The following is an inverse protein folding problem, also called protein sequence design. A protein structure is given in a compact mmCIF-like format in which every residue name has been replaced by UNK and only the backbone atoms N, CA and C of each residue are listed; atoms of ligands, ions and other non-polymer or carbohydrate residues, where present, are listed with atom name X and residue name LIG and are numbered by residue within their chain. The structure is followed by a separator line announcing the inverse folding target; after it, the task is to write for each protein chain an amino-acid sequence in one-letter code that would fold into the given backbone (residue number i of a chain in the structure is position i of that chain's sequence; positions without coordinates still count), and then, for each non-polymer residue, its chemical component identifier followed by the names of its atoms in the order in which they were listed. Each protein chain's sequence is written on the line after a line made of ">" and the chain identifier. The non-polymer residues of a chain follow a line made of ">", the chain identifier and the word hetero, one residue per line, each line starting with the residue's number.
data_IF_982854217954
#
_entry.id   IF_982854217954
#
_cell.length_a   1.000
_cell.length_b   1.000
_cell.length_c   1.000
_cell.angle_alpha   90.00
_cell.angle_beta   90.00
_cell.angle_gamma   90.00
#
_symmetry.space_group_name_H-M   'P 1'
#
loop_
_entity.id
_entity.type
_entity.pdbx_description
1 polymer ?
#
# COMPACT_ATOMS: atom_id res chain seq x y z
N UNK A 1 -2.82 5.84 -5.06
CA UNK A 1 -1.15 4.74 -4.90
C UNK A 1 -1.53 3.36 -5.09
N UNK A 2 -0.91 3.07 -6.03
CA UNK A 2 -1.34 1.39 -6.78
C UNK A 2 -0.51 0.60 -5.80
N UNK A 3 0.16 0.99 -4.72
CA UNK A 3 0.82 -0.23 -4.44
C UNK A 3 0.62 -0.14 -2.47
N UNK A 4 -1.02 0.55 -2.51
CA UNK A 4 -1.63 -0.32 -0.64
C UNK A 4 -2.21 -1.19 -0.94
N UNK A 5 -1.69 -2.05 -0.21
CA UNK A 5 -2.67 -3.16 -0.28
C UNK A 5 -3.57 -3.70 0.75
N UNK A 6 -4.15 -2.45 0.91
CA UNK A 6 -5.30 -2.11 2.03
C UNK A 6 -6.71 -1.66 1.40
N UNK A 7 -7.33 -2.73 1.25
CA UNK A 7 -9.13 -2.49 0.70
C UNK A 7 -9.59 -2.09 2.04
N UNK A 8 -10.63 -0.93 2.29
CA UNK A 8 -11.31 -0.85 3.08
C UNK A 8 -12.83 -1.34 3.00
N UNK A 9 -12.84 -2.04 3.58
CA UNK A 9 -14.26 -2.18 3.91
C UNK A 9 -15.65 -0.92 3.79
N UNK A 10 -16.63 -1.08 3.17
CA UNK A 10 -17.61 -0.31 3.24
C UNK A 10 -18.01 0.28 4.91
N UNK A 11 -18.48 -0.71 5.67
CA UNK A 11 -18.33 0.07 7.33
C UNK A 11 -17.20 0.48 7.78
N UNK A 12 -16.12 0.08 7.55
CA UNK A 12 -14.81 1.19 8.08
C UNK A 12 -15.13 2.14 7.26
N UNK A 13 -14.82 2.15 5.94
CA UNK A 13 -15.12 3.72 5.34
C UNK A 13 -16.07 4.68 6.03
N UNK A 14 -17.04 4.22 6.35
CA UNK A 14 -18.19 5.38 6.73
C UNK A 14 -17.47 5.29 8.61
N UNK A 15 -17.50 4.16 9.27
CA UNK A 15 -16.72 4.82 10.51
C UNK A 15 -15.35 5.73 10.52
N UNK A 16 -14.54 5.90 9.11
CA UNK A 16 -13.17 6.66 9.19
C UNK A 16 -13.81 8.04 8.68
N UNK A 17 -14.86 7.89 8.03
CA UNK A 17 -15.34 9.52 7.45
C UNK A 17 -16.10 10.10 8.77
N UNK A 18 -16.95 8.86 9.77
CA UNK A 18 -17.54 9.77 10.84
C UNK A 18 -16.39 10.30 12.25
N UNK A 19 -15.25 9.32 12.34
CA UNK A 19 -13.89 10.06 12.98
C UNK A 19 -13.26 11.34 12.34
N UNK A 20 -13.18 11.41 11.14
CA UNK A 20 -12.85 12.54 10.36
C UNK A 20 -13.66 13.73 10.47
N UNK A 21 -14.91 13.33 10.86
CA UNK A 21 -16.14 14.49 10.67
C UNK A 21 -16.14 14.87 12.01
N UNK A 22 -16.03 14.23 13.43
CA UNK A 22 -16.23 14.44 14.94
C UNK A 22 -15.01 14.93 15.35
N UNK A 23 -13.40 14.16 15.30
CA UNK A 23 -12.17 14.17 15.59
C UNK A 23 -11.61 14.93 15.12
N UNK A 24 -12.02 15.28 13.73
CA UNK A 24 -10.83 15.52 12.83
C UNK A 24 -9.30 15.06 12.83
N UNK A 25 -8.88 15.50 11.79
CA UNK A 25 -7.66 14.55 11.21
C UNK A 25 -6.34 14.60 12.70
N UNK A 26 -6.82 13.63 13.16
CA UNK A 26 -5.49 12.85 14.35
C UNK A 26 -4.32 12.93 14.06
N UNK A 27 -4.49 12.32 12.74
CA UNK A 27 -3.34 11.80 11.97
C UNK A 27 -3.03 12.25 10.70
N UNK A 28 -1.76 12.68 10.55
CA UNK A 28 -1.26 13.44 9.14
C UNK A 28 -1.28 12.38 8.26
N UNK A 29 -1.45 12.86 6.49
CA UNK A 29 -1.68 12.13 5.74
C UNK A 29 0.31 12.52 5.81
N UNK A 30 0.64 11.01 5.33
CA UNK A 30 2.37 11.00 5.25
C UNK A 30 2.40 11.00 3.61
N UNK A 31 3.70 11.63 3.48
CA UNK A 31 3.75 11.67 1.92
C UNK A 31 4.86 12.14 1.91
N UNK A 32 5.34 12.13 0.67
CA UNK A 32 6.94 11.75 -0.15
C UNK A 32 7.12 13.57 -1.07
N UNK A 33 7.90 14.01 -0.73
CA UNK A 33 8.28 14.95 -1.73
C UNK A 33 8.72 14.90 -3.01
N UNK A 34 8.11 15.14 -4.34
CA UNK A 34 8.65 14.83 -5.74
C UNK A 34 8.15 16.03 -6.05
N UNK A 35 9.41 17.28 -6.20
CA UNK A 35 9.90 18.16 -7.14
C UNK A 35 8.87 19.27 -6.84
N UNK A 36 7.92 19.47 -7.39
CA UNK A 36 6.55 20.33 -7.14
C UNK A 36 5.07 19.80 -6.40
N UNK A 37 4.95 18.72 -5.99
CA UNK A 37 4.09 17.64 -5.99
C UNK A 37 4.59 16.69 -4.42
N UNK A 38 3.36 16.36 -3.54
CA UNK A 38 3.62 15.31 -2.83
C UNK A 38 2.70 13.97 -3.08
N UNK A 39 3.66 12.80 -3.00
CA UNK A 39 3.12 11.64 -3.25
C UNK A 39 2.42 11.22 -1.88
N UNK A 40 1.40 10.54 -1.79
CA UNK A 40 0.70 10.10 -0.56
C UNK A 40 1.65 8.33 -0.27
N UNK A 41 2.10 8.38 1.13
CA UNK A 41 2.63 7.10 0.99
C UNK A 41 1.56 6.50 1.90
N UNK A 42 1.54 7.19 3.20
CA UNK A 42 0.34 6.36 3.94
C UNK A 42 -0.76 7.24 4.21
N UNK A 43 -2.11 6.83 4.41
CA UNK A 43 -3.22 7.90 4.76
C UNK A 43 -3.82 8.10 3.49
N UNK A 44 -4.00 7.46 2.38
CA UNK A 44 -4.42 6.96 1.44
C UNK A 44 -6.78 7.62 1.43
N UNK A 45 -6.94 6.60 2.61
CA UNK A 45 -8.04 7.11 2.40
C UNK A 45 -8.13 8.13 3.25
N UNK A 46 -7.83 8.54 4.29
CA UNK A 46 -7.93 9.79 4.86
C UNK A 46 -7.75 10.70 4.03
N UNK A 47 -6.85 11.08 3.33
CA UNK A 47 -6.72 12.06 2.31
C UNK A 47 -7.98 12.01 1.31
N UNK A 48 -8.55 10.80 0.98
CA UNK A 48 -9.90 10.73 -0.31
C UNK A 48 -10.99 11.63 0.38
N UNK A 49 -11.22 11.24 2.11
CA UNK A 49 -12.52 11.10 2.82
C UNK A 49 -12.30 12.41 3.10
N UNK A 50 -11.36 13.23 3.15
CA UNK A 50 -10.76 14.56 3.75
C UNK A 50 -11.56 15.31 2.69
N UNK A 51 -10.77 14.75 1.80
CA UNK A 51 -11.42 15.64 0.32
C UNK A 51 -12.76 16.15 0.10
N UNK A 52 -13.83 14.88 0.62
CA UNK A 52 -15.19 14.88 0.08
C UNK A 52 -16.18 15.26 1.34
N UNK A 53 -15.35 15.00 2.63
CA UNK A 53 -16.40 15.73 3.99
C UNK A 53 -16.59 16.87 4.08
N UNK A 54 -17.52 17.08 5.10
CA UNK A 54 -17.05 19.01 5.72
C UNK A 54 -15.83 18.99 6.29
N UNK A 55 -14.76 17.95 7.03
CA UNK A 55 -13.55 18.33 7.14
C UNK A 55 -13.04 18.85 6.43
N UNK A 56 -12.82 18.39 4.92
CA UNK A 56 -11.87 19.10 3.58
C UNK A 56 -12.80 20.72 4.11
N UNK A 57 -13.99 20.69 3.77
CA UNK A 57 -14.25 22.47 4.25
C UNK A 57 -14.11 23.44 5.60
N UNK A 58 -13.84 22.43 6.47
CA UNK A 58 -13.04 23.07 7.60
C UNK A 58 -11.59 23.52 7.60
N UNK A 59 -10.88 22.75 7.00
CA UNK A 59 -9.23 22.93 6.55
C UNK A 59 -8.96 23.67 5.48
N UNK A 60 -9.89 24.05 4.63
CA UNK A 60 -10.13 24.93 3.76
C UNK A 60 -9.50 24.30 2.22
N UNK A 61 -9.18 23.46 2.26
CA UNK A 61 -9.19 22.51 1.42
C UNK A 61 -7.41 21.90 1.79
N UNK A 62 -7.09 22.92 2.51
CA UNK A 62 -5.44 22.22 3.15
C UNK A 62 -5.68 20.82 3.90
N UNK A 63 -5.01 19.81 3.90
CA UNK A 63 -4.98 19.12 4.79
C UNK A 63 -3.34 18.87 5.18
N UNK A 64 -3.68 18.40 6.61
CA UNK A 64 -2.22 18.04 7.50
C UNK A 64 -1.33 17.02 6.64
N UNK A 65 -0.24 17.07 6.70
CA UNK A 65 0.51 16.15 6.08
C UNK A 65 2.02 16.04 6.71
N UNK A 66 2.68 14.71 6.97
CA UNK A 66 3.93 14.77 7.41
C UNK A 66 4.55 14.05 6.46
N UNK A 67 6.26 14.79 6.21
CA UNK A 67 7.15 14.20 4.71
C UNK A 67 7.85 12.91 5.59
N UNK A 68 7.78 12.01 4.93
CA UNK A 68 9.13 10.93 4.71
C UNK A 68 10.36 11.66 5.22
N UNK A 69 11.56 10.73 5.48
CA UNK A 69 13.28 11.42 5.54
C UNK A 69 13.72 11.54 3.92
N UNK A 70 13.31 13.09 3.63
CA UNK A 70 13.87 13.63 2.01
C UNK A 70 14.95 12.54 1.19
N UNK A 71 15.56 12.01 2.37
CA UNK A 71 16.82 11.37 1.67
C UNK A 71 16.41 9.97 1.08
N UNK A 72 15.02 9.52 1.28
CA UNK A 72 14.35 8.17 0.89
C UNK A 72 14.04 8.57 -0.58
N UNK A 73 14.84 8.54 -1.60
CA UNK A 73 14.16 9.20 -3.04
C UNK A 73 14.17 8.04 -3.48
N UNK A 74 13.48 7.55 -4.90
CA UNK A 74 12.96 6.99 -5.52
C UNK A 74 11.64 6.43 -5.48
N UNK A 75 10.90 5.16 -6.20
CA UNK A 75 9.58 4.83 -6.11
C UNK A 75 10.09 3.26 -5.50
N UNK A 76 10.95 2.57 -5.34
CA UNK A 76 10.91 1.46 -4.62
C UNK A 76 11.26 1.73 -3.04
N UNK A 77 11.96 3.06 -2.65
CA UNK A 77 11.96 3.73 -1.49
C UNK A 77 10.78 4.20 -0.57
N UNK A 78 9.76 4.79 -1.97
CA UNK A 78 7.98 5.28 -1.49
C UNK A 78 7.14 3.65 -1.21
N UNK A 79 7.83 2.65 -2.00
CA UNK A 79 6.79 1.37 -2.07
C UNK A 79 6.92 0.66 -0.56
N UNK A 80 8.24 0.67 -0.37
CA UNK A 80 8.47 0.33 1.01
C UNK A 80 8.46 0.82 1.93
N UNK A 81 7.96 2.03 2.31
CA UNK A 81 7.72 3.28 3.15
C UNK A 81 5.76 2.78 3.49
N UNK A 82 5.52 2.88 2.14
CA UNK A 82 4.11 2.36 2.11
C UNK A 82 3.83 1.22 3.18
N UNK A 83 4.78 -0.13 2.39
CA UNK A 83 4.48 -1.44 2.76
C UNK A 83 4.68 -1.25 4.43
N UNK A 84 5.97 -0.75 5.12
CA UNK A 84 5.93 -0.90 6.71
C UNK A 84 5.07 -0.11 6.98
N UNK A 85 4.56 1.20 7.02
CA UNK A 85 3.52 1.78 7.66
C UNK A 85 2.33 0.96 7.62
N UNK A 86 1.88 -0.37 6.73
CA UNK A 86 0.87 -0.52 6.97
C UNK A 86 1.02 -2.05 7.62
N UNK A 87 1.88 -2.54 7.56
CA UNK A 87 2.12 -3.89 8.50
C UNK A 87 2.41 -3.59 9.43
N UNK A 88 3.20 -2.30 10.39
CA UNK A 88 2.96 -1.98 11.40
C UNK A 88 1.39 -2.24 11.97
N UNK A 89 0.57 -2.00 11.05
CA UNK A 89 -0.67 -1.93 11.60
C UNK A 89 -1.66 -3.13 11.48
N UNK A 90 -1.14 -4.34 11.19
CA UNK A 90 -2.17 -5.43 11.30
C UNK A 90 -1.86 -6.55 10.23
N UNK A 91 -2.59 -7.17 9.34
CA UNK A 91 -2.54 -8.55 8.47
C UNK A 91 -3.27 -7.59 6.76
N UNK A 92 -2.02 -8.30 5.93
CA UNK A 92 -2.71 -7.64 4.81
C UNK A 92 -2.79 -9.20 3.63
N UNK A 93 -3.24 -8.53 2.62
CA UNK A 93 -3.65 -9.82 1.63
C UNK A 93 -2.39 -10.06 0.85
N UNK A 94 -1.60 -11.46 1.02
CA UNK A 94 -0.86 -12.09 0.14
C UNK A 94 -0.96 -11.39 -0.78
N UNK A 95 -1.64 -11.73 -1.75
CA UNK A 95 -1.84 -11.79 -3.32
C UNK A 95 -1.00 -10.54 -3.18
N UNK A 96 -1.62 -9.43 -2.95
CA UNK A 96 -0.82 -8.25 -3.20
C UNK A 96 0.97 -7.83 -2.52
N UNK A 97 1.41 -8.29 -1.89
CA UNK A 97 2.41 -8.68 -1.12
C UNK A 97 3.27 -9.22 -1.90
N UNK A 98 2.84 -10.22 -2.35
CA UNK A 98 3.68 -11.09 -3.59
C UNK A 98 4.18 -10.40 -4.85
N UNK A 99 2.87 -9.13 -5.40
CA UNK A 99 3.48 -8.51 -6.65
C UNK A 99 3.80 -7.49 -6.35
N UNK A 100 4.05 -6.73 -4.95
CA UNK A 100 4.80 -5.42 -4.46
C UNK A 100 6.33 -6.29 -4.22
N UNK A 101 6.42 -7.59 -3.20
CA UNK A 101 7.95 -8.49 -3.66
C UNK A 101 8.45 -8.42 -5.34
N UNK A 102 7.66 -8.69 -5.83
CA UNK A 102 7.85 -8.65 -7.26
C UNK A 102 8.38 -7.24 -8.29
N UNK A 103 7.33 -6.34 -8.06
CA UNK A 103 7.66 -5.18 -8.21
C UNK A 103 9.10 -4.58 -7.50
N UNK A 104 9.70 -4.34 -6.41
CA UNK A 104 10.52 -4.41 -5.84
C UNK A 104 12.17 -5.24 -6.09
N UNK A 105 12.10 -6.24 -6.27
CA UNK A 105 12.71 -7.31 -7.16
C UNK A 105 12.96 -6.90 -8.66
N UNK A 106 11.90 -6.16 -9.64
CA UNK A 106 12.19 -5.73 -10.71
C UNK A 106 12.76 -4.54 -10.53
N UNK A 107 12.87 -3.49 -9.87
CA UNK A 107 13.75 -2.20 -9.43
C UNK A 107 14.51 -2.53 -8.71
N UNK A 108 15.18 -3.79 -8.60
CA UNK A 108 16.68 -4.21 -8.64
C UNK A 108 17.00 -4.43 -7.33
N UNK A 109 16.19 -4.32 -6.24
CA UNK A 109 16.15 -4.99 -4.45
C UNK A 109 16.59 -6.57 -4.68
N UNK A 110 17.78 -6.76 -3.74
CA UNK A 110 18.15 -8.05 -3.51
C UNK A 110 16.98 -8.17 -2.36
N UNK A 111 16.91 -9.86 -2.39
CA UNK A 111 15.50 -10.56 -1.01
C UNK A 111 16.22 -10.44 0.13
N UNK A 112 17.49 -9.86 0.72
CA UNK A 112 17.35 -9.25 1.42
C UNK A 112 17.01 -7.99 2.11
N UNK A 113 17.57 -7.26 0.77
CA UNK A 113 16.71 -5.95 1.26
C UNK A 113 15.71 -5.77 1.02
N UNK A 114 15.11 -6.27 0.55
CA UNK A 114 13.42 -6.66 0.66
C UNK A 114 12.85 -6.90 2.10
N UNK A 115 13.79 -7.91 2.45
CA UNK A 115 13.35 -8.55 3.37
C UNK A 115 13.43 -7.24 5.09
N UNK A 116 14.52 -7.07 4.95
CA UNK A 116 14.94 -5.96 6.05
C UNK A 116 14.00 -4.77 6.01
N UNK A 117 13.78 -4.34 4.61
CA UNK A 117 13.17 -3.03 4.44
C UNK A 117 11.77 -3.41 5.07
N UNK A 118 11.14 -4.16 4.48
CA UNK A 118 9.44 -4.78 4.62
C UNK A 118 9.85 -5.53 5.73
N UNK A 119 10.23 -5.81 6.98
CA UNK A 119 10.32 -6.72 7.91
C UNK A 119 9.59 -8.18 7.81
N UNK A 120 10.44 -8.69 6.76
CA UNK A 120 9.99 -10.03 6.20
C UNK A 120 11.80 -10.85 6.02
N UNK A 121 10.96 -12.62 6.65
CA UNK A 121 12.23 -13.07 6.44
C UNK A 121 13.01 -13.56 5.20
N UNK A 122 13.67 -14.35 5.06
CA UNK A 122 14.05 -14.50 3.91
C UNK A 122 12.84 -15.51 3.03
N UNK A 123 12.32 -16.31 4.12
CA UNK A 123 11.54 -17.49 3.72
C UNK A 123 10.21 -16.46 2.97
N UNK A 124 10.09 -16.05 3.87
CA UNK A 124 8.94 -15.36 3.28
C UNK A 124 8.90 -15.06 2.02
N UNK A 125 9.77 -13.22 2.28
CA UNK A 125 9.86 -12.87 0.57
C UNK A 125 10.31 -13.91 -0.61
N UNK A 126 10.72 -15.34 -0.05
CA UNK A 126 11.09 -16.34 -1.09
C UNK A 126 9.16 -17.32 -1.10
N UNK A 127 8.96 -17.27 -0.70
CA UNK A 127 7.50 -17.42 -0.86
C UNK A 127 6.53 -16.76 -1.58
N UNK A 128 6.66 -15.07 -1.58
CA UNK A 128 5.69 -14.20 -1.76
C UNK A 128 6.09 -14.67 -2.87
N UNK A 129 7.96 -14.24 -3.87
CA UNK A 129 7.89 -14.79 -5.55
C UNK A 129 7.93 -15.88 -6.22
N UNK A 130 7.29 -16.81 -5.21
CA UNK A 130 7.26 -18.11 -5.79
C UNK A 130 5.47 -17.80 -6.19
N UNK A 131 4.84 -17.13 -5.19
CA UNK A 131 3.32 -17.06 -5.52
C UNK A 131 2.85 -16.07 -7.13
N UNK A 132 3.47 -15.32 -6.81
CA UNK A 132 3.65 -14.46 -8.51
C UNK A 132 4.00 -14.86 -9.27
N UNK A 133 5.67 -15.93 -9.23
CA UNK A 133 6.04 -16.53 -10.42
C UNK A 133 4.94 -17.29 -10.99
N UNK A 134 4.33 -18.07 -9.75
CA UNK A 134 2.88 -19.21 -10.29
C UNK A 134 2.16 -18.91 -11.35
N UNK A 135 1.86 -17.31 -10.39
CA UNK A 135 0.52 -16.47 -11.15
C UNK A 135 1.18 -16.45 -12.59
N UNK A 136 2.28 -15.67 -12.91
CA UNK A 136 3.05 -15.23 -14.21
C UNK A 136 2.92 -16.32 -15.41
N UNK A 137 3.31 -17.85 -14.79
CA UNK A 137 3.37 -18.82 -15.58
C UNK A 137 1.91 -19.34 -16.32
N UNK A 138 1.06 -18.99 -15.03
CA UNK A 138 -0.58 -19.90 -15.63
C UNK A 138 -1.36 -18.73 -16.37
N UNK A 139 -0.85 -17.54 -16.43
CA UNK A 139 -1.59 -16.29 -16.55
C UNK A 139 -2.23 -16.45 -18.05
N UNK A 140 -1.39 -17.22 -19.04
CA UNK A 140 -1.32 -17.46 -20.77
C UNK A 140 -2.22 -19.20 -21.41
N UNK A 141 -2.15 -19.55 -20.06
CA UNK A 141 -2.72 -20.93 -19.88
C UNK A 141 -4.14 -20.66 -20.17
N UNK A 142 -4.81 -21.53 -20.99
CA UNK A 142 -6.46 -21.98 -20.61
C UNK A 142 -6.88 -22.85 -20.75
N UNK A 143 -6.80 -23.04 -19.57
CA UNK A 143 -7.34 -23.78 -18.13
C UNK A 143 -8.82 -24.75 -18.91
N UNK A 144 -8.59 -25.62 -19.57
CA UNK A 144 -10.11 -26.84 -19.63
C UNK A 144 -10.21 -26.93 -18.27
N UNK A 145 -11.68 -26.90 -18.64
CA UNK A 145 -12.17 -27.54 -16.57
C UNK A 145 -11.83 -29.02 -17.00
N UNK A 146 -11.06 -29.09 -15.54
CA UNK A 146 -10.62 -30.64 -15.64
C UNK A 146 -11.46 -31.75 -15.14
N UNK A 147 -12.52 -31.15 -14.60
CA UNK A 147 -13.91 -31.91 -13.91
C UNK A 147 -15.01 -31.74 -14.72
N UNK A 148 -15.64 -32.62 -15.62
CA UNK A 148 -17.19 -32.49 -15.58
C UNK A 148 -17.71 -33.60 -15.14
N UNK A 149 -17.90 -34.30 -14.06
CA UNK A 149 -18.46 -35.42 -13.94
C UNK A 149 -19.92 -35.50 -14.71
N UNK A 150 -19.45 -36.60 -15.27
CA UNK A 150 -21.16 -37.41 -16.37
C UNK A 150 -21.69 -37.93 -15.11
#
# INVERSE_FOLDING_TARGET
>A
NDYNPNVMAPGEKRLLKQSLEKDGFTQPVVVSEDKSHYLVVDGFHRQLLGRESDTGKRLKGWLPVACINPERKGQAARIAATIRHNRARGKHQITSMSDIVRDLSRLGWTDQRIGTELGMDQDEVLRLKQISGLTELFQEEDFSPAWTVR
#
